data_IF_832102957402
#
_entry.id   IF_832102957402
#
_cell.length_a   1.000
_cell.length_b   1.000
_cell.length_c   1.000
_cell.angle_alpha   90.00
_cell.angle_beta   90.00
_cell.angle_gamma   90.00
#
_symmetry.space_group_name_H-M   'P 1'
#
loop_
_entity.id
_entity.type
_entity.pdbx_description
1 polymer ?
#
# COMPACT_ATOMS: atom_id res chain seq x y z
N UNK A 1 4.89 20.80 -17.90
CA UNK A 1 5.90 19.51 -18.07
C UNK A 1 6.00 18.45 -17.36
N UNK A 2 4.98 17.48 -18.13
CA UNK A 2 4.65 16.00 -17.77
C UNK A 2 5.41 15.22 -17.14
N UNK A 3 5.22 15.30 -15.97
CA UNK A 3 6.27 14.27 -14.89
C UNK A 3 6.35 12.80 -15.82
N UNK A 4 7.26 12.40 -15.84
CA UNK A 4 8.12 11.16 -16.19
C UNK A 4 6.82 10.12 -15.29
N UNK A 5 6.88 8.79 -15.61
CA UNK A 5 6.68 7.47 -14.89
C UNK A 5 7.51 7.24 -13.95
N UNK A 6 8.76 7.35 -13.66
CA UNK A 6 9.76 7.34 -12.45
C UNK A 6 9.71 8.03 -11.73
N UNK A 7 9.51 9.49 -12.06
CA UNK A 7 9.41 11.00 -11.32
C UNK A 7 8.01 10.70 -10.08
N UNK A 8 7.42 9.92 -10.33
CA UNK A 8 5.86 9.75 -10.03
C UNK A 8 5.83 8.57 -9.32
N UNK A 9 6.79 7.53 -9.07
CA UNK A 9 6.92 6.55 -8.29
C UNK A 9 8.19 6.65 -7.29
N UNK A 10 8.57 7.22 -7.43
CA UNK A 10 10.10 8.28 -6.45
C UNK A 10 9.22 9.10 -5.60
N UNK A 11 8.34 10.15 -6.17
CA UNK A 11 7.35 10.72 -5.19
C UNK A 11 6.57 9.95 -4.64
N UNK A 12 5.88 9.09 -4.95
CA UNK A 12 4.88 8.12 -3.94
C UNK A 12 5.80 7.48 -2.73
N UNK A 13 6.86 6.78 -3.47
CA UNK A 13 7.82 6.47 -2.09
C UNK A 13 8.01 7.58 -1.33
N UNK A 14 8.85 8.77 -1.69
CA UNK A 14 9.21 9.54 -0.79
C UNK A 14 7.49 10.05 0.16
N UNK A 15 6.50 10.03 -0.17
CA UNK A 15 5.45 10.18 0.33
C UNK A 15 5.12 9.34 1.54
N UNK A 16 5.41 7.54 1.05
CA UNK A 16 5.15 6.48 1.98
C UNK A 16 6.16 7.09 3.34
N UNK A 17 7.61 7.14 2.89
CA UNK A 17 8.31 7.27 3.87
C UNK A 17 8.54 8.51 4.75
N UNK A 18 7.58 9.63 4.37
CA UNK A 18 7.33 10.60 5.11
C UNK A 18 6.06 10.56 6.50
N UNK A 19 5.24 9.14 5.52
CA UNK A 19 4.60 8.65 6.47
C UNK A 19 4.56 7.70 7.39
N UNK A 20 5.90 7.70 7.72
CA UNK A 20 6.47 6.77 8.74
C UNK A 20 6.61 5.08 8.33
N UNK A 21 5.65 4.78 6.76
CA UNK A 21 5.86 3.46 6.31
C UNK A 21 7.51 2.86 5.71
N UNK A 22 7.82 1.72 6.52
CA UNK A 22 9.15 1.17 5.86
C UNK A 22 8.55 0.10 4.82
N UNK A 23 9.63 -0.02 3.90
CA UNK A 23 9.41 -1.13 2.75
C UNK A 23 9.82 -2.28 2.82
N UNK A 24 9.18 -3.49 3.05
CA UNK A 24 9.59 -4.66 3.29
C UNK A 24 9.28 -5.88 1.74
N UNK A 25 10.05 -6.50 1.73
CA UNK A 25 9.27 -6.98 0.55
C UNK A 25 9.23 -8.70 1.23
N UNK A 26 8.03 -9.07 1.18
CA UNK A 26 6.84 -10.25 1.49
C UNK A 26 6.54 -11.01 0.41
N UNK A 27 6.20 -12.42 0.32
CA UNK A 27 5.64 -12.95 -0.18
C UNK A 27 4.24 -13.65 0.36
N UNK A 28 3.39 -13.06 -0.59
CA UNK A 28 1.92 -13.29 -0.20
C UNK A 28 1.25 -14.29 -0.69
N UNK A 29 0.66 -15.45 -0.29
CA UNK A 29 -0.78 -16.15 -0.71
C UNK A 29 -1.40 -15.52 -1.61
N UNK A 30 -2.00 -15.85 -2.53
CA UNK A 30 -2.86 -15.51 -3.63
C UNK A 30 -4.03 -15.13 -2.96
N UNK A 31 -4.96 -16.19 -1.80
CA UNK A 31 -5.92 -15.67 -0.81
C UNK A 31 -5.61 -14.41 -0.63
N UNK A 32 -4.69 -14.07 0.54
CA UNK A 32 -3.96 -12.99 0.80
C UNK A 32 -4.00 -11.71 0.24
N UNK A 33 -3.71 -11.94 -0.49
CA UNK A 33 -3.77 -10.77 -2.10
C UNK A 33 -5.11 -10.27 -2.31
N UNK A 34 -5.86 -10.98 -2.29
CA UNK A 34 -7.41 -11.00 -2.68
C UNK A 34 -7.99 -10.29 -1.78
N UNK A 35 -7.53 -11.01 -0.21
CA UNK A 35 -8.13 -9.94 1.07
C UNK A 35 -7.92 -8.81 0.84
N UNK A 36 -6.29 -8.62 0.80
CA UNK A 36 -6.00 -6.94 1.19
C UNK A 36 -6.70 -6.22 -0.28
N UNK A 37 -7.16 -6.28 -1.18
CA UNK A 37 -7.67 -6.03 -2.71
C UNK A 37 -9.06 -6.11 -2.35
N UNK A 38 -9.46 -6.94 -1.97
CA UNK A 38 -11.19 -6.76 -1.75
C UNK A 38 -11.22 -5.87 0.12
N UNK A 39 -10.40 -5.60 1.22
CA UNK A 39 -10.83 -4.75 2.12
C UNK A 39 -9.91 -3.26 1.46
N UNK A 40 -9.30 -2.78 0.63
CA UNK A 40 -8.91 -1.41 0.18
C UNK A 40 -10.41 -1.34 -0.65
N UNK A 41 -11.53 -2.51 -1.60
CA UNK A 41 -12.27 -1.15 -2.00
C UNK A 41 -13.47 -1.53 -1.57
N UNK A 42 -13.61 -1.80 -0.03
CA UNK A 42 -14.71 -1.87 0.93
C UNK A 42 -14.61 -1.03 1.66
N UNK A 43 -13.35 -0.37 1.97
CA UNK A 43 -13.09 0.71 2.58
C UNK A 43 -12.23 1.67 2.05
N UNK A 44 -12.86 2.02 0.71
CA UNK A 44 -12.15 3.05 0.22
C UNK A 44 -10.57 3.72 -0.16
N UNK A 45 -9.39 2.31 0.12
CA UNK A 45 -8.52 2.78 0.40
C UNK A 45 -7.58 3.47 -0.83
N UNK A 46 -6.55 4.45 -0.77
CA UNK A 46 -5.90 4.33 -2.15
C UNK A 46 -4.73 3.44 -2.24
N UNK A 47 -4.42 2.52 -1.44
CA UNK A 47 -3.33 1.59 -1.94
C UNK A 47 -3.33 0.26 -0.66
N UNK A 48 -2.63 -0.86 -1.64
CA UNK A 48 -2.92 -2.09 -0.46
C UNK A 48 -2.32 -1.93 0.25
N UNK A 49 -1.12 -1.22 0.25
CA UNK A 49 -0.24 -1.01 1.59
C UNK A 49 -0.94 0.03 2.98
N UNK A 50 -1.91 0.52 2.44
CA UNK A 50 -3.06 1.21 3.73
C UNK A 50 -4.18 0.13 3.96
N UNK A 51 -4.50 -0.67 3.08
CA UNK A 51 -5.21 -1.66 3.21
C UNK A 51 -4.92 -2.85 4.20
N UNK A 52 -3.55 -3.39 3.70
CA UNK A 52 -2.78 -4.43 5.10
C UNK A 52 -2.42 -3.50 6.56
N UNK A 53 -2.13 -2.79 6.21
CA UNK A 53 -1.73 -1.88 7.55
C UNK A 53 -3.21 -1.72 8.76
N UNK A 54 -4.36 -1.37 8.09
CA UNK A 54 -5.27 -1.24 8.60
C UNK A 54 -5.54 -2.77 9.46
N UNK A 55 -5.68 -3.66 8.49
CA UNK A 55 -5.75 -5.11 8.78
C UNK A 55 -5.07 -5.72 9.51
N UNK A 56 -3.50 -5.02 9.60
CA UNK A 56 -2.55 -5.69 10.96
C UNK A 56 -2.97 -5.17 12.07
N UNK A 57 -3.28 -3.87 12.10
CA UNK A 57 -3.84 -2.90 12.79
C UNK A 57 -5.31 -3.43 13.96
N UNK A 58 -5.79 -3.87 12.93
CA UNK A 58 -7.27 -4.50 13.53
C UNK A 58 -7.15 -5.97 14.17
N UNK A 59 -5.88 -6.85 13.94
CA UNK A 59 -5.18 -7.93 14.71
C UNK A 59 -4.70 -7.63 16.14
N UNK A 60 -4.26 -6.34 16.33
CA UNK A 60 -3.64 -5.76 17.81
C UNK A 60 -4.80 -5.43 18.44
#
# INVERSE_FOLDING_TARGET
>A
MAQTAAERKAKQRQEMLEKGFVRKDLWLSKESLETIEKYKIEHDLKSNDEALNQLLKALN
#
